data_IF_954418798330
#
_entry.id   IF_954418798330
#
_cell.length_a   1.000
_cell.length_b   1.000
_cell.length_c   1.000
_cell.angle_alpha   90.00
_cell.angle_beta   90.00
_cell.angle_gamma   90.00
#
_symmetry.space_group_name_H-M   'P 1'
#
loop_
_entity.id
_entity.type
_entity.pdbx_description
1 polymer ?
#
# COMPACT_ATOMS: atom_id res chain seq x y z
N UNK A 1 -3.77 -8.43 -17.11
CA UNK A 1 -3.47 -6.83 -17.11
C UNK A 1 -4.31 -6.30 -16.03
N UNK A 2 -5.41 -7.00 -15.52
CA UNK A 2 -6.44 -6.62 -14.25
C UNK A 2 -5.38 -6.16 -12.87
N UNK A 3 -4.70 -7.33 -12.72
CA UNK A 3 -3.44 -7.53 -11.42
C UNK A 3 -2.64 -6.48 -11.48
N UNK A 4 -2.44 -6.19 -12.75
CA UNK A 4 -0.85 -4.78 -13.01
C UNK A 4 -1.37 -3.78 -12.69
N UNK A 5 -3.00 -3.49 -12.72
CA UNK A 5 -3.43 -2.07 -12.15
C UNK A 5 -3.96 -2.27 -11.13
N UNK A 6 -4.05 -3.39 -10.52
CA UNK A 6 -4.66 -3.15 -9.23
C UNK A 6 -3.19 -3.13 -8.16
N UNK A 7 -2.01 -3.59 -8.64
CA UNK A 7 -0.68 -3.65 -8.05
C UNK A 7 -0.01 -2.10 -7.79
N UNK A 8 -0.54 -1.66 -9.19
CA UNK A 8 0.46 -0.03 -9.42
C UNK A 8 -0.66 0.96 -9.40
N UNK A 9 -1.99 0.25 -9.03
CA UNK A 9 -3.30 1.20 -8.88
C UNK A 9 -3.04 3.10 -8.40
N UNK A 10 -1.81 3.05 -7.25
CA UNK A 10 -1.87 4.13 -6.47
C UNK A 10 -0.90 5.32 -7.30
N UNK A 11 -0.09 4.35 -8.15
CA UNK A 11 0.90 5.49 -8.96
C UNK A 11 -0.32 6.11 -10.13
N UNK A 12 -1.60 5.72 -10.14
CA UNK A 12 -2.17 6.34 -11.61
C UNK A 12 -3.12 7.02 -11.09
N UNK A 13 -3.90 6.64 -10.18
CA UNK A 13 -5.33 7.09 -9.47
C UNK A 13 -5.02 8.34 -8.89
N UNK A 14 -3.74 8.41 -7.78
CA UNK A 14 -3.48 9.58 -7.00
C UNK A 14 -3.27 10.65 -7.88
N UNK A 15 -2.11 11.37 -9.04
CA UNK A 15 -1.97 12.00 -10.08
C UNK A 15 -3.14 12.44 -10.28
N UNK A 16 -4.47 11.44 -11.08
CA UNK A 16 -5.40 11.61 -11.93
C UNK A 16 -6.26 12.50 -11.08
N UNK A 17 -6.54 12.02 -9.88
CA UNK A 17 -7.73 12.66 -8.57
C UNK A 17 -6.94 13.83 -8.52
N UNK A 18 -5.87 14.33 -8.33
CA UNK A 18 -4.82 15.98 -7.67
C UNK A 18 -5.41 16.91 -9.10
N UNK A 19 -5.32 16.18 -10.17
CA UNK A 19 -5.14 17.09 -11.89
C UNK A 19 -6.76 17.34 -11.65
N UNK A 20 -7.60 16.11 -11.59
CA UNK A 20 -9.19 16.33 -11.70
C UNK A 20 -10.05 17.51 -10.62
N UNK A 21 -9.58 17.36 -9.20
CA UNK A 21 -9.92 17.98 -8.04
C UNK A 21 -9.28 19.79 -8.41
N UNK A 22 -8.03 19.91 -8.99
CA UNK A 22 -7.65 21.35 -9.15
C UNK A 22 -8.11 21.79 -10.71
N UNK A 23 -8.11 21.26 -11.67
CA UNK A 23 -8.80 21.30 -12.81
C UNK A 23 -10.44 21.80 -12.45
N UNK A 24 -11.04 21.74 -11.52
CA UNK A 24 -12.25 22.91 -10.88
C UNK A 24 -12.13 23.59 -10.12
N UNK A 25 -11.03 23.93 -9.74
CA UNK A 25 -10.75 25.11 -8.71
C UNK A 25 -10.44 26.63 -9.62
N UNK A 26 -11.34 27.23 -9.69
CA UNK A 26 -11.23 28.92 -10.85
C UNK A 26 -10.13 29.38 -10.56
N UNK A 27 -8.53 29.01 -10.65
CA UNK A 27 -7.73 29.72 -10.25
C UNK A 27 -7.03 30.61 -11.79
N UNK A 28 -6.76 32.17 -11.44
CA UNK A 28 -7.24 32.70 -12.62
C UNK A 28 -5.33 33.01 -13.05
N UNK A 29 -4.60 33.05 -11.73
CA UNK A 29 -3.13 33.13 -11.81
C UNK A 29 -2.66 31.64 -11.85
N UNK A 30 -1.69 31.48 -13.19
CA UNK A 30 -0.76 29.99 -12.86
C UNK A 30 -0.03 29.67 -12.13
N UNK A 31 0.79 30.92 -11.19
CA UNK A 31 1.32 30.67 -10.28
C UNK A 31 1.64 30.56 -9.18
N UNK A 32 -0.01 30.76 -9.04
CA UNK A 32 -0.82 30.18 -7.62
C UNK A 32 -1.53 28.60 -7.84
N UNK A 33 -1.40 28.46 -9.02
CA UNK A 33 -1.67 27.03 -9.14
C UNK A 33 -0.83 26.06 -8.98
N UNK A 34 0.44 26.03 -9.59
CA UNK A 34 1.30 25.16 -9.55
C UNK A 34 2.01 25.07 -8.23
N UNK A 35 2.06 26.10 -7.04
CA UNK A 35 2.07 26.40 -5.77
C UNK A 35 1.69 25.15 -5.25
N UNK A 36 0.17 25.15 -5.43
CA UNK A 36 -1.21 24.56 -4.97
C UNK A 36 -0.69 22.73 -5.25
N UNK A 37 -0.24 22.66 -6.85
CA UNK A 37 0.29 21.31 -7.28
C UNK A 37 1.37 20.66 -6.43
N UNK A 38 2.38 21.55 -6.02
CA UNK A 38 3.54 21.08 -5.39
C UNK A 38 2.99 20.88 -4.12
N UNK A 39 2.52 21.80 -3.73
CA UNK A 39 1.89 21.24 -1.97
C UNK A 39 1.00 19.99 -1.93
N UNK A 40 0.09 20.24 -2.60
CA UNK A 40 -0.95 18.41 -2.78
C UNK A 40 0.16 17.40 -3.31
N UNK A 41 1.08 17.12 -3.91
CA UNK A 41 1.97 16.32 -4.41
C UNK A 41 2.57 15.96 -3.13
N UNK A 42 3.54 16.56 -2.60
CA UNK A 42 4.34 16.40 -1.67
C UNK A 42 3.91 15.99 -0.14
N UNK A 43 2.45 16.83 0.04
CA UNK A 43 1.71 16.00 1.09
C UNK A 43 1.37 14.48 0.72
N UNK A 44 0.79 14.36 -0.75
CA UNK A 44 0.57 13.19 -1.19
C UNK A 44 1.38 11.89 -0.80
N UNK A 45 2.78 12.07 -1.40
CA UNK A 45 3.79 11.42 -1.24
C UNK A 45 4.04 11.29 0.47
N UNK A 46 4.42 12.46 1.26
CA UNK A 46 4.44 12.32 2.86
C UNK A 46 3.37 11.10 3.27
N UNK A 47 2.27 11.23 2.65
CA UNK A 47 1.09 9.94 3.18
C UNK A 47 0.97 8.77 3.13
N UNK A 48 1.73 9.27 1.53
CA UNK A 48 1.88 7.36 1.18
C UNK A 48 2.99 6.86 1.51
N UNK A 49 4.50 7.58 1.64
CA UNK A 49 5.08 7.15 2.91
C UNK A 49 4.97 6.41 3.93
N UNK A 50 3.92 7.03 4.54
CA UNK A 50 3.87 6.84 6.13
C UNK A 50 2.80 5.89 6.21
N UNK A 51 1.99 5.35 4.84
CA UNK A 51 1.14 4.46 5.03
C UNK A 51 1.07 3.19 4.37
N UNK A 52 2.79 3.15 3.74
CA UNK A 52 3.03 1.70 3.19
C UNK A 52 3.10 0.54 3.65
N UNK A 53 2.68 -0.33 3.58
CA UNK A 53 2.79 -1.83 4.79
C UNK A 53 3.96 -2.34 4.64
N UNK A 54 4.63 -1.89 4.43
CA UNK A 54 6.50 -2.38 3.95
C UNK A 54 7.25 -3.45 3.84
N UNK A 55 7.83 -4.22 4.04
CA UNK A 55 8.22 -5.43 3.40
C UNK A 55 7.50 -6.67 4.13
N UNK A 56 8.08 -7.48 2.78
CA UNK A 56 7.75 -9.20 3.22
C UNK A 56 8.03 -9.52 4.79
N UNK A 57 7.01 -10.33 5.58
CA UNK A 57 7.58 -10.90 7.03
C UNK A 57 8.27 -11.95 7.08
N UNK A 58 8.49 -12.25 5.54
CA UNK A 58 9.48 -13.95 5.38
C UNK A 58 10.61 -13.14 4.40
N UNK A 59 11.58 -13.83 4.00
CA UNK A 59 13.07 -13.78 3.53
C UNK A 59 12.94 -14.90 2.12
N UNK A 60 12.38 -15.59 2.06
CA UNK A 60 11.86 -17.17 1.54
C UNK A 60 10.76 -17.93 1.69
N UNK A 61 10.44 -18.76 0.59
CA UNK A 61 9.65 -19.30 0.39
C UNK A 61 9.69 -20.96 1.80
N UNK A 62 11.26 -21.02 2.14
CA UNK A 62 10.95 -21.92 3.21
C UNK A 62 10.52 -21.50 4.73
N UNK A 63 10.78 -20.37 4.86
CA UNK A 63 10.04 -19.91 5.99
C UNK A 63 8.80 -19.41 5.98
N UNK A 64 8.11 -19.19 4.67
CA UNK A 64 6.87 -19.16 5.11
C UNK A 64 6.64 -20.62 4.84
N UNK A 65 6.64 -21.52 4.40
CA UNK A 65 6.29 -23.06 4.37
C UNK A 65 6.96 -23.37 6.13
N UNK A 66 7.40 -23.14 6.67
CA UNK A 66 7.89 -23.35 8.00
C UNK A 66 6.57 -22.82 8.71
N UNK A 67 6.23 -21.49 8.87
CA UNK A 67 5.31 -20.94 9.23
C UNK A 67 3.88 -21.44 9.26
N UNK A 68 3.28 -21.58 7.76
CA UNK A 68 2.34 -22.15 7.43
C UNK A 68 2.21 -23.86 8.33
N UNK A 69 3.45 -24.18 8.31
CA UNK A 69 3.29 -25.90 8.83
C UNK A 69 3.48 -25.81 10.46
N UNK A 70 3.12 -24.98 10.78
CA UNK A 70 3.86 -24.94 12.64
C UNK A 70 2.40 -25.12 13.14
N UNK A 71 1.83 -25.02 13.02
CA UNK A 71 0.06 -25.89 13.01
C UNK A 71 -0.46 -24.86 13.77
N UNK A 72 -0.32 -23.73 13.78
CA UNK A 72 -0.94 -22.51 14.27
C UNK A 72 -1.85 -21.75 13.09
N UNK A 73 -3.38 -20.91 13.83
CA UNK A 73 -4.06 -20.13 12.69
C UNK A 73 -3.16 -19.64 12.30
N UNK A 74 -3.10 -19.20 11.01
CA UNK A 74 -2.03 -18.10 10.13
C UNK A 74 -3.24 -16.91 9.49
N UNK A 75 -2.91 -15.75 9.46
CA UNK A 75 -3.71 -14.58 9.20
C UNK A 75 -2.70 -14.29 8.21
N UNK A 76 -2.87 -14.89 6.54
CA UNK A 76 -2.32 -14.22 5.20
C UNK A 76 -2.50 -12.98 4.75
N UNK A 77 -1.97 -11.81 4.65
CA UNK A 77 -2.27 -10.54 4.16
C UNK A 77 -0.97 -10.53 2.79
N UNK A 78 -1.50 -10.37 1.65
CA UNK A 78 -0.41 -10.35 0.35
C UNK A 78 -1.08 -8.71 0.24
N UNK A 79 0.21 -8.21 0.11
CA UNK A 79 -0.42 -6.75 -0.31
C UNK A 79 0.74 -6.16 -1.61
N UNK A 80 0.81 -4.95 -2.00
CA UNK A 80 2.04 -4.15 -2.22
C UNK A 80 1.71 -2.85 -1.73
N UNK A 81 3.30 -2.23 -2.01
CA UNK A 81 3.47 -0.62 -1.73
C UNK A 81 2.66 0.58 -2.08
N UNK A 82 2.06 0.11 -3.13
CA UNK A 82 2.12 0.71 -4.80
C UNK A 82 0.32 0.57 -4.94
N UNK A 83 -0.62 -0.60 -4.18
CA UNK A 83 -1.88 -0.79 -4.09
C UNK A 83 -2.91 -0.03 -3.26
N UNK A 84 -3.70 0.79 -4.00
CA UNK A 84 -4.72 1.78 -3.52
C UNK A 84 -5.45 1.23 -2.44
N UNK A 85 -5.92 0.03 -2.94
CA UNK A 85 -6.75 -0.54 -1.69
C UNK A 85 -6.15 -0.93 -0.66
N UNK A 86 -4.56 -1.43 -0.77
CA UNK A 86 -3.99 -2.15 0.09
C UNK A 86 -3.73 -0.98 1.09
N UNK A 87 -2.69 0.32 0.52
CA UNK A 87 -2.44 1.37 1.33
C UNK A 87 -4.24 1.80 2.28
N UNK A 88 -5.00 1.97 1.63
CA UNK A 88 -6.21 2.30 2.74
C UNK A 88 -6.82 1.57 3.77
N UNK A 89 -6.76 -0.07 3.54
CA UNK A 89 -6.92 -1.30 4.40
C UNK A 89 -5.48 -1.24 5.34
N UNK A 90 -4.40 -0.64 4.87
CA UNK A 90 -3.40 -0.68 6.02
C UNK A 90 -3.88 -0.17 7.42
N UNK A 91 -4.50 0.91 7.86
CA UNK A 91 -4.48 1.00 9.10
C UNK A 91 -5.28 -0.07 10.13
N UNK A 92 -6.51 -0.26 9.36
CA UNK A 92 -7.54 -1.61 9.96
C UNK A 92 -6.87 -2.84 9.86
N UNK A 93 -5.74 -3.56 8.82
CA UNK A 93 -5.51 -4.88 9.34
C UNK A 93 -4.03 -4.42 10.23
N UNK A 94 -3.72 -3.29 10.44
CA UNK A 94 -2.58 -3.19 11.38
C UNK A 94 -2.93 -2.94 12.57
N UNK A 95 -4.60 -2.62 12.95
CA UNK A 95 -5.08 -2.95 14.15
C UNK A 95 -6.05 -4.49 14.35
N UNK A 96 -6.00 -4.88 12.98
CA UNK A 96 -6.41 -6.59 13.04
C UNK A 96 -5.04 -7.16 13.73
N UNK A 97 -4.08 -7.37 13.29
CA UNK A 97 -3.09 -7.57 13.59
C UNK A 97 -2.42 -7.39 15.26
N UNK A 98 -2.63 -6.21 15.62
CA UNK A 98 -2.73 -6.04 16.85
C UNK A 98 -3.77 -6.62 18.13
N UNK A 99 -4.63 -7.13 17.43
CA UNK A 99 -5.96 -8.12 18.23
C UNK A 99 -5.80 -9.23 18.07
N UNK A 100 -4.83 -9.75 17.01
CA UNK A 100 -5.13 -10.68 16.82
C UNK A 100 -3.83 -11.66 17.19
N UNK A 101 -2.71 -11.12 17.36
CA UNK A 101 -0.85 -11.62 16.95
C UNK A 101 -0.70 -12.73 18.75
N UNK A 102 -1.77 -12.72 19.95
CA UNK A 102 -1.83 -13.48 20.67
C UNK A 102 -1.84 -15.12 20.76
N UNK A 103 -2.85 -15.43 19.44
CA UNK A 103 -3.44 -16.57 19.10
C UNK A 103 -3.24 -16.65 17.40
N UNK A 104 -2.93 -15.88 17.04
CA UNK A 104 -2.54 -16.00 15.28
C UNK A 104 -1.82 -15.54 15.08
N UNK A 105 -0.86 -16.77 14.30
CA UNK A 105 0.15 -15.50 13.57
C UNK A 105 -0.08 -14.75 12.46
N UNK A 106 0.92 -13.96 11.68
CA UNK A 106 0.80 -13.05 10.77
C UNK A 106 1.69 -13.08 9.92
N UNK A 107 0.75 -13.01 8.45
CA UNK A 107 2.29 -13.47 7.40
C UNK A 107 1.66 -12.22 6.16
N UNK A 108 2.81 -11.06 6.83
CA UNK A 108 2.60 -10.56 5.03
C UNK A 108 3.67 -10.74 4.09
N UNK A 109 2.61 -10.58 3.48
CA UNK A 109 3.74 -11.26 1.59
C UNK A 109 3.86 -9.85 0.94
N UNK A 110 4.61 -8.95 0.67
CA UNK A 110 4.46 -7.87 -0.57
C UNK A 110 4.90 -9.10 -1.58
N UNK A 111 3.76 -8.95 -3.13
CA UNK A 111 3.93 -9.37 -4.16
C UNK A 111 4.83 -8.69 -4.92
N UNK A 112 5.60 -7.77 -4.68
CA UNK A 112 6.79 -7.32 -5.32
C UNK A 112 7.93 -7.74 -5.02
N UNK A 113 7.86 -8.41 -3.78
CA UNK A 113 9.14 -8.97 -3.78
C UNK A 113 9.72 -10.26 -3.95
N UNK A 114 10.90 -10.61 -4.27
CA UNK A 114 11.52 -11.95 -5.35
C UNK A 114 11.00 -13.15 -4.74
N UNK A 115 10.50 -12.99 -3.32
CA UNK A 115 9.76 -14.06 -2.85
C UNK A 115 8.41 -14.93 -3.78
N UNK A 116 7.66 -13.90 -3.69
CA UNK A 116 6.45 -13.82 -4.83
C UNK A 116 6.32 -13.88 -5.68
N UNK A 117 7.39 -14.32 -6.73
CA UNK A 117 7.77 -14.45 -8.14
C UNK A 117 8.20 -15.70 -8.48
N UNK A 118 8.75 -16.39 -7.57
CA UNK A 118 9.49 -17.66 -7.56
C UNK A 118 8.81 -19.13 -7.40
#
# INVERSE_FOLDING_TARGET
MFEFINHYSAIFIIPIVIIALTALVPIRNWQKRIAIYISVIVIGLIVLFNFQPGDSSVTNESQAQEIITSGQPIFVEFFSNTCTACLASEPIVKSLEGAIKDNVQVLKVNVQDPIAIN
#
